data_IF_666400887550
#
_entry.id   IF_666400887550
#
_cell.length_a   1.000
_cell.length_b   1.000
_cell.length_c   1.000
_cell.angle_alpha   90.00
_cell.angle_beta   90.00
_cell.angle_gamma   90.00
#
_symmetry.space_group_name_H-M   'P 1'
#
loop_
_entity.id
_entity.type
_entity.pdbx_description
1 polymer ?
#
# COMPACT_ATOMS: atom_id res chain seq x y z
N UNK A 1 10.60 10.78 -3.80
CA UNK A 1 9.88 10.57 -2.82
C UNK A 1 8.63 10.29 -2.09
N UNK A 2 8.31 9.84 -1.19
CA UNK A 2 6.89 9.88 -0.84
C UNK A 2 6.19 8.95 0.75
N UNK A 3 5.72 9.56 1.64
CA UNK A 3 5.39 8.72 2.98
C UNK A 3 4.16 8.35 2.53
N UNK A 4 4.28 6.62 3.16
CA UNK A 4 2.39 6.04 3.22
C UNK A 4 2.32 5.94 4.68
N UNK A 5 0.95 5.92 4.78
CA UNK A 5 0.72 5.26 6.30
C UNK A 5 0.76 3.39 6.19
N UNK A 6 0.97 3.15 7.22
CA UNK A 6 0.92 1.49 7.68
C UNK A 6 -0.46 1.33 7.97
N UNK A 7 -0.93 0.48 7.19
CA UNK A 7 -2.56 -0.34 7.85
C UNK A 7 -2.09 -1.19 7.55
N UNK A 8 -1.04 -2.54 7.65
CA UNK A 8 -0.33 -3.61 7.34
C UNK A 8 0.25 -4.41 8.30
N UNK A 9 0.89 -2.91 9.71
CA UNK A 9 1.87 -3.46 10.23
C UNK A 9 3.46 -4.23 9.64
N UNK A 10 3.86 -3.25 8.59
CA UNK A 10 5.17 -3.50 8.17
C UNK A 10 6.44 -3.29 9.09
N UNK A 11 7.03 -3.72 8.85
CA UNK A 11 8.54 -4.18 9.51
C UNK A 11 9.33 -3.41 8.63
N UNK A 12 10.62 -2.67 9.22
CA UNK A 12 11.63 -2.22 8.40
C UNK A 12 12.25 -3.48 7.63
N UNK A 13 12.24 -3.06 6.46
CA UNK A 13 13.09 -4.11 5.35
C UNK A 13 11.96 -4.91 4.31
N UNK A 14 10.75 -5.42 5.13
CA UNK A 14 9.61 -5.30 4.48
C UNK A 14 9.46 -5.06 2.76
N UNK A 15 9.17 -6.15 1.90
CA UNK A 15 8.96 -5.33 0.67
C UNK A 15 7.05 -4.86 0.78
N UNK A 16 6.33 -3.96 0.71
CA UNK A 16 5.41 -3.77 0.37
C UNK A 16 4.69 -3.10 -0.46
N UNK A 17 3.06 -3.46 -0.76
CA UNK A 17 2.28 -2.64 -1.63
C UNK A 17 1.73 -1.44 -1.34
N UNK A 18 2.11 -0.17 -1.95
CA UNK A 18 1.33 0.63 -1.68
C UNK A 18 0.34 1.55 -2.88
N UNK A 19 -0.73 1.45 -2.01
CA UNK A 19 -1.55 2.24 -3.00
C UNK A 19 -1.42 3.75 -3.28
N UNK A 20 -1.38 3.98 -3.96
CA UNK A 20 -0.93 5.57 -4.10
C UNK A 20 -2.31 6.55 -4.29
N UNK A 21 -3.43 6.19 -4.20
CA UNK A 21 -4.65 7.07 -4.84
C UNK A 21 -5.10 7.07 -3.90
N UNK A 22 -6.05 8.24 -3.67
CA UNK A 22 -7.02 8.91 -2.22
C UNK A 22 -8.18 8.47 -2.07
N UNK A 23 -8.95 7.85 -2.96
CA UNK A 23 -10.62 7.13 -2.94
C UNK A 23 -10.08 5.75 -2.19
N UNK A 24 -9.07 4.71 -2.51
CA UNK A 24 -8.88 3.92 -2.14
C UNK A 24 -8.13 3.90 -0.47
N UNK A 25 -7.23 5.07 -0.59
CA UNK A 25 -6.59 5.23 0.98
C UNK A 25 -8.09 5.65 1.65
N UNK A 26 -8.93 5.99 1.61
CA UNK A 26 -10.15 6.26 2.46
C UNK A 26 -10.41 5.24 2.45
N UNK A 27 -11.06 4.21 1.79
CA UNK A 27 -11.52 3.03 1.79
C UNK A 27 -11.43 2.23 2.76
N UNK A 28 -9.62 2.07 2.85
CA UNK A 28 -9.03 0.73 3.39
C UNK A 28 -8.98 1.42 5.01
N UNK A 29 -8.70 3.21 5.19
CA UNK A 29 -8.32 3.44 6.09
C UNK A 29 -9.64 3.78 7.10
N UNK A 30 -10.86 2.88 6.25
CA UNK A 30 -12.24 3.87 6.93
C UNK A 30 -12.49 5.30 7.12
N UNK A 31 -12.27 6.06 6.32
CA UNK A 31 -12.14 7.86 6.72
C UNK A 31 -12.46 8.39 4.94
N UNK A 32 -13.68 8.47 5.42
CA UNK A 32 -14.72 8.82 4.32
C UNK A 32 -13.91 10.61 4.23
N UNK A 33 -13.57 11.51 4.89
CA UNK A 33 -13.19 12.70 5.05
C UNK A 33 -11.19 12.80 5.13
N UNK A 34 -10.66 11.72 4.67
CA UNK A 34 -9.58 11.45 5.48
C UNK A 34 -8.28 12.37 4.09
N UNK A 35 -7.24 12.94 4.40
CA UNK A 35 -6.85 13.66 3.65
C UNK A 35 -5.33 12.96 3.28
N UNK A 36 -5.75 11.23 2.40
CA UNK A 36 -4.36 10.69 2.54
C UNK A 36 -4.33 10.25 1.24
N UNK A 37 -2.96 10.32 0.54
CA UNK A 37 -3.10 9.57 -0.64
C UNK A 37 -2.01 8.61 -0.90
N UNK A 38 -1.36 7.55 0.11
CA UNK A 38 -0.92 6.95 0.28
C UNK A 38 -0.62 5.94 1.52
N UNK A 39 -0.78 4.64 1.11
CA UNK A 39 -1.09 3.86 2.48
C UNK A 39 -0.47 2.49 1.89
N UNK A 40 0.39 1.19 3.32
CA UNK A 40 0.64 0.34 2.47
C UNK A 40 -0.73 -0.73 2.66
N UNK A 41 -1.25 -1.15 1.59
CA UNK A 41 -2.28 -2.31 1.67
C UNK A 41 -1.86 -3.79 1.66
N UNK A 42 -0.45 -4.31 1.65
CA UNK A 42 -0.12 -5.65 2.11
C UNK A 42 1.13 -5.45 2.15
N UNK A 43 1.38 -6.74 2.60
CA UNK A 43 2.97 -7.03 2.78
C UNK A 43 3.32 -7.96 1.84
N UNK A 44 4.42 -8.21 0.63
CA UNK A 44 4.65 -9.23 -0.23
C UNK A 44 5.24 -10.25 0.15
N UNK A 45 4.88 -11.31 -0.20
CA UNK A 45 5.44 -13.06 0.63
C UNK A 45 5.83 -13.13 -0.40
N UNK A 46 5.31 -13.20 -2.14
CA UNK A 46 6.28 -13.49 -2.99
C UNK A 46 5.30 -12.97 -4.45
N UNK A 47 6.60 -12.82 -5.30
CA UNK A 47 6.41 -12.25 -6.90
C UNK A 47 6.21 -13.11 -8.09
N UNK A 48 5.85 -13.18 -8.65
CA UNK A 48 5.96 -14.43 -9.95
C UNK A 48 5.95 -13.05 -11.21
N UNK A 49 6.40 -13.36 -11.86
CA UNK A 49 7.12 -13.06 -13.33
C UNK A 49 6.83 -14.23 -14.62
N UNK A 50 5.91 -14.05 -15.22
CA UNK A 50 5.99 -14.71 -16.27
C UNK A 50 6.47 -13.94 -17.44
N UNK A 51 7.80 -14.94 -18.25
CA UNK A 51 8.36 -14.41 -19.23
C UNK A 51 7.37 -14.32 -20.66
N UNK A 52 7.41 -12.83 -20.70
CA UNK A 52 6.42 -13.13 -22.54
C UNK A 52 7.45 -13.69 -23.43
N UNK A 53 7.83 -15.10 -24.15
CA UNK A 53 8.15 -15.56 -25.22
C UNK A 53 7.82 -14.25 -26.07
#
# INVERSE_FOLDING_TARGET
DFVALDNSQAGVGDTVLVNREGNGARQILDNPDGCVISVIVGIVDSIQIEELE
#
